data_IF_601170268793
#
_entry.id   IF_601170268793
#
_cell.length_a   1.000
_cell.length_b   1.000
_cell.length_c   1.000
_cell.angle_alpha   90.00
_cell.angle_beta   90.00
_cell.angle_gamma   90.00
#
_symmetry.space_group_name_H-M   'P 1'
#
loop_
_entity.id
_entity.type
_entity.pdbx_description
1 polymer ?
#
# COMPACT_ATOMS: atom_id res chain seq x y z
N UNK A 1 -60.32 28.68 -1.52
CA UNK A 1 -59.39 27.68 -1.19
C UNK A 1 -59.14 26.56 -2.27
N UNK A 2 -57.84 27.06 -2.72
CA UNK A 2 -57.18 26.09 -4.07
C UNK A 2 -56.47 24.74 -2.95
N UNK A 3 -57.16 23.98 -3.19
CA UNK A 3 -56.60 22.46 -2.78
C UNK A 3 -55.17 22.18 -3.30
N UNK A 4 -53.85 22.49 -2.59
CA UNK A 4 -52.80 21.91 -3.56
C UNK A 4 -52.69 20.41 -3.63
N UNK A 5 -53.77 19.64 -4.63
CA UNK A 5 -52.86 18.37 -4.57
C UNK A 5 -51.97 17.98 -4.46
N UNK A 6 -51.50 17.76 -3.69
CA UNK A 6 -49.65 17.43 -3.77
C UNK A 6 -49.54 16.30 -5.12
N UNK A 7 -49.12 16.62 -5.96
CA UNK A 7 -48.85 15.46 -7.01
C UNK A 7 -47.94 14.27 -6.51
N UNK A 8 -47.60 13.54 -6.07
CA UNK A 8 -47.27 12.28 -5.42
C UNK A 8 -46.88 11.70 -6.37
N UNK A 9 -47.23 11.40 -7.28
CA UNK A 9 -46.64 10.46 -8.65
C UNK A 9 -45.60 11.84 -9.02
N UNK A 10 -45.97 12.88 -9.45
CA UNK A 10 -44.62 14.10 -9.89
C UNK A 10 -43.33 13.91 -8.91
N UNK A 11 -43.96 14.10 -7.60
CA UNK A 11 -43.01 14.07 -6.67
C UNK A 11 -42.27 12.32 -6.51
N UNK A 12 -42.73 11.09 -6.67
CA UNK A 12 -42.40 9.98 -6.59
C UNK A 12 -41.56 10.16 -7.82
N UNK A 13 -41.83 10.44 -8.92
CA UNK A 13 -40.58 10.43 -10.44
C UNK A 13 -39.92 11.46 -9.95
N UNK A 14 -39.82 12.60 -9.44
CA UNK A 14 -38.54 13.30 -9.51
C UNK A 14 -37.48 12.54 -8.05
N UNK A 15 -37.71 12.20 -7.20
CA UNK A 15 -37.16 11.46 -6.39
C UNK A 15 -36.36 10.15 -6.86
N UNK A 16 -37.21 9.62 -7.46
CA UNK A 16 -36.33 8.16 -8.43
C UNK A 16 -35.80 8.64 -9.36
N UNK A 17 -35.55 9.54 -10.26
CA UNK A 17 -34.78 10.20 -11.28
C UNK A 17 -33.62 10.48 -10.63
N UNK A 18 -33.93 11.82 -9.91
CA UNK A 18 -32.72 12.09 -8.44
C UNK A 18 -32.12 10.69 -8.48
N UNK A 19 -32.43 9.59 -7.48
CA UNK A 19 -32.09 8.24 -7.58
C UNK A 19 -30.97 7.16 -8.15
N UNK A 20 -31.90 7.81 -9.25
CA UNK A 20 -31.51 7.14 -10.72
C UNK A 20 -30.07 7.65 -11.42
N UNK A 21 -30.22 9.31 -11.30
CA UNK A 21 -29.04 10.00 -11.54
C UNK A 21 -27.65 9.82 -10.80
N UNK A 22 -28.16 9.99 -9.30
CA UNK A 22 -26.86 9.58 -8.18
C UNK A 22 -26.67 8.21 -7.95
N UNK A 23 -27.36 7.21 -8.80
CA UNK A 23 -26.70 6.07 -9.00
C UNK A 23 -25.67 5.54 -9.65
N UNK A 24 -25.67 6.54 -10.92
CA UNK A 24 -25.50 6.43 -12.30
C UNK A 24 -24.10 7.11 -12.12
N UNK A 25 -24.29 8.41 -11.25
CA UNK A 25 -22.88 8.68 -11.11
C UNK A 25 -21.57 8.41 -10.44
N UNK A 26 -22.62 7.06 -9.29
CA UNK A 26 -21.69 6.79 -8.12
C UNK A 26 -21.06 5.22 -9.70
N UNK A 27 -21.83 5.05 -10.07
CA UNK A 27 -21.75 3.62 -10.96
C UNK A 27 -20.35 4.39 -11.94
N UNK A 28 -20.73 5.60 -12.36
CA UNK A 28 -18.93 5.84 -13.63
C UNK A 28 -17.92 6.51 -12.45
N UNK A 29 -18.37 6.57 -11.76
CA UNK A 29 -16.85 6.96 -10.55
C UNK A 29 -16.16 6.42 -9.86
N UNK A 30 -17.17 4.68 -10.04
CA UNK A 30 -16.53 3.76 -9.48
C UNK A 30 -15.33 3.09 -9.75
N UNK A 31 -15.00 2.78 -11.07
CA UNK A 31 -13.74 2.82 -11.84
C UNK A 31 -12.16 3.70 -10.92
N UNK A 32 -12.60 4.56 -11.03
CA UNK A 32 -11.64 6.08 -10.93
C UNK A 32 -11.50 6.39 -9.04
N UNK A 33 -12.50 4.89 -7.91
CA UNK A 33 -11.84 5.33 -7.05
C UNK A 33 -10.56 5.37 -6.32
N UNK A 34 -10.07 3.86 -7.31
CA UNK A 34 -8.83 3.28 -6.65
C UNK A 34 -7.86 4.52 -7.34
N UNK A 35 -8.07 5.15 -8.24
CA UNK A 35 -6.76 6.45 -8.61
C UNK A 35 -7.41 7.83 -7.48
N UNK A 36 -8.57 8.26 -7.60
CA UNK A 36 -8.75 9.36 -6.88
C UNK A 36 -7.84 9.09 -5.19
N UNK A 37 -8.30 7.89 -4.21
CA UNK A 37 -7.80 7.67 -3.31
C UNK A 37 -6.15 7.82 -3.33
N UNK A 38 -5.45 7.09 -4.32
CA UNK A 38 -4.48 7.07 -4.62
C UNK A 38 -3.63 8.80 -4.42
N UNK A 39 -3.95 9.55 -5.90
CA UNK A 39 -3.76 10.82 -6.00
C UNK A 39 -4.67 11.47 -5.19
N UNK A 40 -5.27 11.32 -4.25
CA UNK A 40 -5.17 12.11 -3.23
C UNK A 40 -4.81 11.63 -1.33
N UNK A 41 -4.44 10.80 -1.56
CA UNK A 41 -3.05 10.35 -0.56
C UNK A 41 -1.54 10.83 -0.94
N UNK A 42 -1.42 10.79 -2.24
CA UNK A 42 0.04 11.10 -2.77
C UNK A 42 -0.15 12.90 -2.46
N UNK A 43 -1.39 13.32 -2.89
CA UNK A 43 -1.39 14.98 -3.00
C UNK A 43 -0.93 15.48 -1.63
N UNK A 44 -2.22 14.93 -0.67
CA UNK A 44 -2.22 14.88 1.15
C UNK A 44 -0.78 15.37 1.69
N UNK A 45 -0.09 13.95 1.36
CA UNK A 45 1.53 13.72 2.02
C UNK A 45 2.32 14.56 1.70
N UNK A 46 2.45 14.83 0.14
CA UNK A 46 3.37 15.57 -0.32
C UNK A 46 3.40 16.87 -0.37
N UNK A 47 2.14 17.41 -0.29
CA UNK A 47 1.80 18.35 0.41
C UNK A 47 2.88 19.85 0.79
N UNK A 48 3.32 19.58 1.73
CA UNK A 48 4.03 20.22 2.38
C UNK A 48 5.62 20.50 1.50
N UNK A 49 6.09 19.56 0.65
CA UNK A 49 7.19 19.47 -0.54
C UNK A 49 6.65 20.64 -1.31
N UNK A 50 5.13 20.28 -2.11
CA UNK A 50 4.39 21.20 -2.88
C UNK A 50 5.04 22.29 -2.88
N UNK A 51 4.85 23.06 -1.91
CA UNK A 51 5.03 24.45 -1.14
C UNK A 51 6.36 24.83 -1.03
N UNK A 52 7.46 23.70 -0.97
CA UNK A 52 8.31 24.22 -0.46
C UNK A 52 8.91 24.51 -2.33
N UNK A 53 8.82 23.50 -2.86
CA UNK A 53 9.31 23.68 -4.31
C UNK A 53 8.11 24.64 -5.44
N UNK A 54 7.13 25.49 -4.95
CA UNK A 54 6.96 26.46 -5.30
C UNK A 54 7.29 27.46 -4.73
N UNK A 55 7.68 27.61 -3.23
CA UNK A 55 8.74 29.03 -3.00
C UNK A 55 10.12 29.10 -3.62
N UNK A 56 10.39 28.09 -4.19
CA UNK A 56 11.93 27.49 -4.48
C UNK A 56 12.26 28.29 -6.20
N UNK A 57 10.97 27.69 -6.62
CA UNK A 57 10.39 27.75 -8.41
C UNK A 57 9.48 29.54 -8.21
N UNK A 58 10.19 30.40 -7.86
CA UNK A 58 9.70 31.96 -7.68
C UNK A 58 8.12 32.27 -7.92
N UNK A 59 7.89 31.62 -7.07
CA UNK A 59 6.07 31.17 -6.37
C UNK A 59 5.06 31.00 -7.79
N UNK A 60 5.70 30.17 -8.67
CA UNK A 60 5.08 29.60 -9.90
C UNK A 60 4.48 28.34 -9.89
N UNK A 61 2.68 28.38 -9.28
CA UNK A 61 1.87 27.14 -9.46
C UNK A 61 2.00 26.32 -10.07
N UNK A 62 2.44 26.74 -11.69
CA UNK A 62 2.22 25.68 -12.85
C UNK A 62 3.65 25.02 -12.62
N UNK A 63 4.65 25.88 -12.33
CA UNK A 63 6.32 25.11 -12.08
C UNK A 63 5.98 24.14 -11.63
N UNK A 64 5.94 24.30 -10.10
CA UNK A 64 5.62 23.45 -9.34
C UNK A 64 4.93 22.20 -9.30
N UNK A 65 3.64 22.44 -10.31
CA UNK A 65 2.82 21.32 -10.40
C UNK A 65 3.75 20.49 -11.67
N UNK A 66 4.05 21.11 -12.46
CA UNK A 66 4.72 20.49 -13.37
C UNK A 66 6.31 19.44 -12.71
N UNK A 67 7.28 19.97 -11.85
CA UNK A 67 8.08 19.44 -11.19
C UNK A 67 7.01 18.61 -10.37
N UNK A 68 6.60 18.35 -9.30
CA UNK A 68 6.16 17.62 -8.89
C UNK A 68 4.96 16.15 -9.66
N UNK A 69 4.44 16.46 -10.81
CA UNK A 69 4.01 15.72 -11.69
C UNK A 69 5.30 14.71 -12.39
N UNK A 70 6.58 15.84 -12.94
CA UNK A 70 7.33 14.58 -13.25
C UNK A 70 8.09 14.18 -12.21
N UNK A 71 8.20 14.49 -11.02
CA UNK A 71 8.43 13.85 -10.13
C UNK A 71 8.27 12.51 -9.64
N UNK A 72 6.32 12.63 -9.89
CA UNK A 72 5.81 11.13 -9.54
C UNK A 72 5.65 10.26 -10.41
N UNK A 73 5.98 10.69 -11.87
CA UNK A 73 6.40 9.53 -12.83
C UNK A 73 7.77 9.46 -13.12
N UNK A 74 8.79 9.87 -12.54
CA UNK A 74 9.76 9.60 -12.36
C UNK A 74 10.11 8.41 -11.55
N UNK A 75 9.13 8.40 -10.53
CA UNK A 75 9.52 7.85 -9.19
C UNK A 75 8.93 5.90 -9.93
N UNK A 76 7.67 5.94 -10.41
CA UNK A 76 7.40 4.98 -11.52
C UNK A 76 8.44 4.50 -12.46
N UNK A 77 8.82 5.13 -13.44
CA UNK A 77 9.08 5.14 -14.57
C UNK A 77 10.60 4.64 -14.37
N UNK A 78 11.25 5.55 -13.67
CA UNK A 78 12.78 4.98 -13.26
C UNK A 78 12.87 3.34 -12.85
N UNK A 79 12.26 2.96 -12.11
CA UNK A 79 12.41 1.44 -11.38
C UNK A 79 11.55 0.67 -11.78
N UNK A 80 10.45 1.03 -12.78
CA UNK A 80 10.06 -0.23 -13.74
C UNK A 80 11.16 0.00 -15.29
N UNK A 81 11.64 1.21 -15.81
CA UNK A 81 12.65 0.71 -16.95
C UNK A 81 14.14 -0.10 -16.48
N UNK A 82 14.56 0.15 -15.29
CA UNK A 82 15.65 -0.59 -14.64
C UNK A 82 15.39 -1.94 -14.33
N UNK A 83 13.91 -2.30 -13.90
CA UNK A 83 13.76 -3.75 -13.82
C UNK A 83 13.48 -4.18 -15.26
N UNK A 84 13.12 -3.85 -16.09
CA UNK A 84 12.51 -4.39 -17.49
C UNK A 84 14.26 -4.52 -18.07
N UNK A 85 14.59 -3.32 -18.01
CA UNK A 85 16.05 -3.67 -18.95
C UNK A 85 17.33 -4.54 -18.17
N UNK A 86 16.90 -4.13 -16.71
CA UNK A 86 17.77 -5.70 -16.12
C UNK A 86 17.17 -7.25 -16.28
N UNK A 87 15.74 -7.21 -16.47
CA UNK A 87 15.47 -8.55 -17.16
C UNK A 87 15.54 -8.76 -18.55
N UNK A 88 15.43 -7.87 -19.24
CA UNK A 88 15.95 -7.95 -20.85
C UNK A 88 17.23 -7.95 -21.07
N UNK A 89 17.99 -7.78 -20.30
CA UNK A 89 19.34 -7.61 -20.37
C UNK A 89 20.41 -9.44 -20.16
N UNK A 90 19.43 -9.81 -19.19
CA UNK A 90 20.14 -11.19 -18.55
C UNK A 90 18.96 -12.46 -18.58
N UNK A 91 18.38 -12.16 -19.66
CA UNK A 91 17.20 -13.28 -20.26
C UNK A 91 17.51 -14.72 -20.18
N UNK A 92 19.09 -14.52 -20.98
CA UNK A 92 19.67 -16.01 -21.27
C UNK A 92 20.18 -16.76 -20.17
N UNK A 93 20.54 -15.65 -19.06
CA UNK A 93 21.13 -15.78 -18.19
C UNK A 93 20.03 -16.55 -16.66
N UNK A 94 18.91 -15.97 -17.12
CA UNK A 94 17.21 -15.71 -16.15
C UNK A 94 17.88 -17.39 -16.65
N UNK A 95 17.09 -17.56 -18.22
CA UNK A 95 16.93 -19.20 -18.63
C UNK A 95 17.63 -20.22 -18.13
N UNK A 96 19.03 -19.62 -18.28
CA UNK A 96 20.07 -20.91 -17.99
C UNK A 96 19.73 -21.02 -16.42
N UNK A 97 19.56 -20.38 -15.55
CA UNK A 97 19.31 -20.09 -14.11
C UNK A 97 18.41 -21.29 -13.92
N UNK A 98 16.65 -21.00 -14.56
CA UNK A 98 15.90 -21.98 -14.65
C UNK A 98 15.97 -23.32 -14.86
N UNK A 99 16.80 -23.22 -15.97
CA UNK A 99 17.29 -24.81 -16.29
C UNK A 99 18.21 -25.23 -15.27
N UNK A 100 19.06 -24.45 -14.15
CA UNK A 100 19.90 -25.30 -13.39
C UNK A 100 19.16 -25.52 -12.37
N UNK A 101 18.06 -24.84 -11.95
CA UNK A 101 17.16 -25.30 -10.86
C UNK A 101 16.27 -26.82 -11.29
N UNK A 102 16.11 -27.46 -12.45
CA UNK A 102 15.36 -28.01 -12.88
C UNK A 102 16.47 -29.71 -12.77
N UNK A 103 17.46 -29.29 -12.90
CA UNK A 103 18.95 -30.26 -12.50
C UNK A 103 18.93 -30.62 -10.67
N UNK A 104 18.96 -29.48 -9.94
CA UNK A 104 19.08 -29.17 -8.59
C UNK A 104 18.66 -30.54 -7.91
N UNK A 105 20.13 -30.92 -7.73
CA UNK A 105 19.84 -32.07 -6.47
C UNK A 105 19.80 -31.20 -4.70
N UNK A 106 18.67 -31.78 -4.24
CA UNK A 106 18.46 -31.21 -2.93
C UNK A 106 20.29 -31.80 -1.65
N UNK A 107 20.68 -30.71 -1.33
CA UNK A 107 21.46 -30.74 -0.71
C UNK A 107 21.38 -31.49 0.72
N UNK A 108 22.49 -31.89 1.20
CA UNK A 108 22.08 -33.44 2.64
C UNK A 108 21.61 -32.22 4.06
N UNK A 109 20.47 -32.65 4.72
CA UNK A 109 19.69 -31.74 5.57
C UNK A 109 20.78 -31.30 6.48
N UNK A 110 20.97 -30.07 6.76
CA UNK A 110 21.78 -29.30 7.80
C UNK A 110 21.72 -29.55 9.02
N UNK A 111 23.11 -30.22 9.74
CA UNK A 111 23.05 -30.80 10.89
C UNK A 111 22.68 -30.55 12.12
N UNK A 112 22.68 -29.04 12.14
CA UNK A 112 21.89 -28.07 12.82
C UNK A 112 20.05 -28.87 13.10
N UNK A 113 19.28 -29.34 11.90
CA UNK A 113 18.10 -29.97 11.74
C UNK A 113 17.43 -30.76 13.04
N UNK A 114 18.78 -31.70 12.87
CA UNK A 114 18.64 -33.06 13.31
C UNK A 114 18.60 -33.08 14.78
N UNK A 115 19.35 -31.77 15.14
CA UNK A 115 19.25 -31.31 16.69
C UNK A 115 18.58 -30.51 17.15
N UNK A 116 17.25 -30.15 16.49
CA UNK A 116 16.01 -29.70 17.10
C UNK A 116 15.46 -30.09 18.21
N UNK A 117 15.20 -29.87 19.18
CA UNK A 117 14.69 -30.82 19.76
C UNK A 117 12.83 -30.52 19.93
N UNK A 118 12.34 -31.88 19.43
CA UNK A 118 10.66 -32.06 19.48
C UNK A 118 10.25 -32.15 17.72
N UNK A 119 10.84 -30.89 16.56
CA UNK A 119 10.98 -31.38 15.75
C UNK A 119 12.10 -31.66 15.02
N UNK A 120 13.27 -31.75 15.38
CA UNK A 120 14.57 -32.25 14.44
C UNK A 120 14.36 -33.40 13.77
N UNK A 121 13.83 -34.89 14.08
CA UNK A 121 13.28 -35.75 13.19
C UNK A 121 12.46 -35.68 12.43
N UNK A 122 11.42 -35.37 12.07
CA UNK A 122 9.99 -34.70 11.48
C UNK A 122 10.50 -34.34 10.16
N UNK A 123 11.48 -33.33 10.73
CA UNK A 123 12.49 -31.74 9.69
C UNK A 123 13.48 -32.62 8.36
N UNK A 124 14.06 -33.15 9.82
CA UNK A 124 14.85 -34.70 8.28
C UNK A 124 14.04 -35.43 7.72
N UNK A 125 12.89 -35.81 8.12
CA UNK A 125 12.52 -37.06 7.37
C UNK A 125 11.53 -36.22 6.31
N UNK A 126 11.16 -34.72 6.63
CA UNK A 126 10.37 -33.84 5.38
C UNK A 126 11.77 -33.23 4.80
N UNK A 127 13.11 -33.42 4.89
CA UNK A 127 13.88 -32.63 4.27
C UNK A 127 14.22 -34.10 3.41
N UNK A 128 14.40 -35.31 4.01
CA UNK A 128 14.78 -36.56 3.03
C UNK A 128 13.75 -36.86 2.11
N UNK A 129 12.48 -36.67 2.44
CA UNK A 129 11.34 -37.02 1.71
C UNK A 129 11.12 -36.08 0.75
N UNK A 130 11.55 -34.57 0.83
CA UNK A 130 11.76 -33.74 -0.55
C UNK A 130 13.17 -33.87 -1.47
N UNK A 131 13.92 -34.60 -0.60
CA UNK A 131 14.96 -35.32 -1.40
C UNK A 131 15.59 -36.30 -1.89
N UNK A 132 14.36 -37.23 -1.07
CA UNK A 132 14.23 -39.00 -1.78
C UNK A 132 13.55 -38.75 -2.88
N UNK A 133 12.39 -37.68 -2.83
CA UNK A 133 10.87 -38.21 -4.15
C UNK A 133 11.81 -37.20 -5.24
N UNK A 134 12.91 -36.48 -5.52
CA UNK A 134 13.49 -35.72 -6.32
C UNK A 134 12.50 -34.25 -6.61
N UNK A 135 13.83 -33.78 -6.83
CA UNK A 135 13.03 -32.25 -7.71
C UNK A 135 11.90 -32.67 -9.15
N UNK A 136 12.01 -33.65 -9.50
CA UNK A 136 11.16 -34.32 -10.78
C UNK A 136 10.13 -34.43 -10.30
N UNK A 137 9.59 -34.69 -9.28
CA UNK A 137 8.94 -34.78 -8.39
C UNK A 137 7.46 -33.95 -8.04
N UNK A 138 8.03 -33.51 -7.44
CA UNK A 138 8.16 -31.77 -6.98
C UNK A 138 8.03 -30.53 -8.60
N UNK A 139 9.40 -30.65 -9.37
CA UNK A 139 8.65 -30.21 -10.84
C UNK A 139 7.94 -30.57 -11.26
N UNK A 140 7.16 -31.99 -11.76
CA UNK A 140 6.10 -32.26 -12.09
C UNK A 140 5.10 -32.24 -11.42
N UNK A 141 5.15 -31.45 -10.40
CA UNK A 141 3.89 -30.67 -9.32
C UNK A 141 4.24 -29.47 -10.11
N UNK A 142 5.26 -29.07 -9.40
CA UNK A 142 6.01 -27.45 -9.74
C UNK A 142 5.76 -26.64 -11.09
N UNK A 143 5.76 -27.65 -12.29
CA UNK A 143 6.04 -27.62 -13.61
C UNK A 143 4.13 -26.94 -13.68
N UNK A 144 3.49 -27.59 -13.50
CA UNK A 144 2.00 -27.08 -14.01
C UNK A 144 1.46 -25.74 -13.35
N UNK A 145 2.25 -25.73 -12.50
CA UNK A 145 2.39 -23.93 -11.15
C UNK A 145 3.31 -23.07 -12.08
N UNK A 146 4.40 -23.23 -12.25
CA UNK A 146 5.08 -22.63 -13.53
C UNK A 146 4.66 -22.12 -14.48
N UNK A 147 3.98 -23.09 -15.09
CA UNK A 147 3.23 -23.05 -16.55
C UNK A 147 2.30 -21.91 -16.04
N UNK A 148 1.15 -21.94 -15.39
CA UNK A 148 0.63 -21.65 -14.42
C UNK A 148 1.05 -20.09 -14.21
N UNK A 149 1.89 -20.00 -13.44
CA UNK A 149 2.89 -18.85 -12.77
C UNK A 149 3.44 -17.84 -14.16
N UNK A 150 3.89 -18.58 -14.95
CA UNK A 150 4.29 -18.04 -16.80
C UNK A 150 2.61 -17.41 -16.85
N UNK A 151 1.87 -18.40 -17.03
CA UNK A 151 0.35 -17.82 -18.05
C UNK A 151 0.02 -16.68 -17.18
N UNK A 152 -0.10 -16.95 -15.56
CA UNK A 152 -0.49 -15.37 -14.42
C UNK A 152 0.65 -14.49 -14.46
N UNK A 153 1.38 -14.49 -14.86
CA UNK A 153 2.48 -13.74 -15.02
C UNK A 153 2.14 -13.43 -16.55
N UNK A 154 1.72 -13.72 -17.55
CA UNK A 154 1.30 -13.74 -19.17
C UNK A 154 0.46 -12.72 -19.17
N UNK A 155 -0.16 -12.93 -17.68
CA UNK A 155 -1.97 -12.57 -18.00
C UNK A 155 -2.12 -11.17 -17.22
N UNK A 156 -0.62 -10.92 -16.32
CA UNK A 156 -0.47 -10.06 -15.74
C UNK A 156 0.46 -9.08 -16.44
N UNK A 157 0.86 -9.26 -17.37
CA UNK A 157 1.49 -8.47 -18.56
C UNK A 157 0.01 -7.88 -19.05
N UNK A 158 -0.88 -8.23 -19.36
CA UNK A 158 -2.24 -8.08 -19.81
C UNK A 158 -2.81 -6.82 -18.49
N UNK A 159 -2.55 -7.17 -17.53
CA UNK A 159 -2.70 -6.55 -16.67
C UNK A 159 -1.81 -5.19 -15.88
N UNK A 160 -0.64 -4.93 -16.49
CA UNK A 160 0.01 -4.27 -16.70
C UNK A 160 -0.12 -2.71 -17.48
N UNK A 161 -0.88 -3.42 -18.54
CA UNK A 161 -1.51 -1.98 -19.54
C UNK A 161 -2.57 -1.36 -18.75
N UNK A 162 -3.41 -2.01 -17.62
CA UNK A 162 -4.50 -1.46 -16.51
C UNK A 162 -3.84 -0.56 -15.20
N UNK A 163 -3.26 -1.39 -14.87
CA UNK A 163 -2.18 -0.82 -13.94
C UNK A 163 -1.37 0.49 -14.21
N UNK A 164 -1.04 1.23 -15.63
CA UNK A 164 -0.23 1.72 -16.22
C UNK A 164 -1.22 3.05 -16.28
N UNK A 165 -2.31 2.60 -17.00
CA UNK A 165 -3.73 3.23 -16.90
C UNK A 165 -4.31 4.20 -15.71
N UNK A 166 -4.40 3.04 -14.66
CA UNK A 166 -4.42 3.43 -13.51
C UNK A 166 -3.64 4.49 -12.88
N UNK A 167 -2.58 3.67 -13.04
CA UNK A 167 -1.45 5.02 -12.62
C UNK A 167 -1.11 6.05 -13.22
N UNK A 168 -1.32 6.45 -14.61
CA UNK A 168 -1.67 7.57 -15.43
C UNK A 168 -3.16 8.33 -15.18
N UNK A 169 -3.82 8.24 -14.88
CA UNK A 169 -5.17 8.81 -14.11
C UNK A 169 -4.95 9.06 -12.97
N UNK A 170 -4.26 8.61 -12.05
CA UNK A 170 -3.99 8.97 -10.59
C UNK A 170 -2.80 10.03 -10.69
N UNK A 171 -1.60 10.58 -11.52
CA UNK A 171 -0.89 11.14 -11.66
C UNK A 171 -1.52 12.52 -12.12
N UNK A 172 -2.64 12.13 -13.28
CA UNK A 172 -3.41 13.51 -14.09
C UNK A 172 -3.94 14.15 -13.29
N UNK A 173 -5.03 13.24 -12.07
CA UNK A 173 -5.62 13.28 -10.62
C UNK A 173 -4.64 14.05 -9.94
N UNK A 174 -4.04 13.82 -9.57
CA UNK A 174 -2.54 14.54 -8.43
C UNK A 174 -2.35 15.81 -9.15
N UNK A 175 -1.93 15.84 -10.35
CA UNK A 175 -1.64 17.01 -10.73
C UNK A 175 -2.75 18.13 -10.83
N UNK A 176 -4.04 18.03 -11.18
CA UNK A 176 -5.12 18.74 -11.33
C UNK A 176 -5.56 19.00 -9.64
N UNK A 177 -5.31 18.10 -8.60
CA UNK A 177 -5.28 18.53 -7.48
C UNK A 177 -4.28 19.30 -6.52
N UNK A 178 -3.02 19.09 -7.36
CA UNK A 178 -1.93 20.10 -7.12
C UNK A 178 -1.95 21.71 -7.73
N UNK A 179 -2.90 21.37 -8.48
CA UNK A 179 -3.43 22.54 -9.02
C UNK A 179 -4.30 23.59 -8.62
N UNK A 180 -5.46 22.74 -8.16
CA UNK A 180 -6.41 23.43 -7.44
C UNK A 180 -6.62 23.03 -5.53
N UNK A 181 -6.05 22.43 -5.09
CA UNK A 181 -5.99 22.35 -3.81
C UNK A 181 -6.60 22.63 -2.47
N UNK A 182 -6.16 24.21 -2.57
CA UNK A 182 -6.51 25.06 -1.94
C UNK A 182 -8.14 25.27 -1.93
N UNK A 183 -8.21 25.82 -2.83
CA UNK A 183 -9.83 25.56 -3.82
C UNK A 183 -11.10 24.07 -3.56
N UNK A 184 -10.32 23.37 -3.39
CA UNK A 184 -10.93 22.01 -3.35
C UNK A 184 -11.18 21.60 -1.54
N UNK A 185 -10.02 22.11 -1.29
CA UNK A 185 -10.24 22.06 0.35
C UNK A 185 -11.12 23.16 1.38
N UNK A 186 -11.10 24.04 0.73
CA UNK A 186 -11.72 25.33 0.81
C UNK A 186 -13.54 24.75 1.21
N UNK A 187 -13.90 24.52 -0.40
CA UNK A 187 -14.65 23.59 -0.60
C UNK A 187 -15.34 22.35 0.29
N UNK A 188 -14.47 21.46 0.45
CA UNK A 188 -14.52 20.11 1.29
C UNK A 188 -15.32 21.12 2.67
N UNK A 189 -14.64 21.96 3.31
CA UNK A 189 -14.43 22.74 4.39
C UNK A 189 -15.70 23.29 4.69
N UNK A 190 -16.20 23.79 3.43
CA UNK A 190 -17.64 24.21 3.41
C UNK A 190 -18.82 23.68 3.81
N UNK A 191 -18.31 22.44 2.75
CA UNK A 191 -19.38 21.10 2.78
C UNK A 191 -19.62 20.92 3.72
N UNK A 192 -18.22 20.20 4.76
CA UNK A 192 -18.61 19.27 6.05
C UNK A 192 -19.49 20.73 7.01
N UNK A 193 -18.88 21.99 6.88
CA UNK A 193 -20.24 22.88 7.99
C UNK A 193 -21.31 22.95 7.89
N UNK A 194 -21.56 23.12 6.38
CA UNK A 194 -23.17 22.72 6.22
C UNK A 194 -23.63 21.09 6.62
N UNK A 195 -23.34 20.43 6.65
CA UNK A 195 -23.90 19.07 6.95
C UNK A 195 -23.63 19.34 8.25
N UNK A 196 -22.78 19.51 9.05
CA UNK A 196 -22.72 19.45 10.43
C UNK A 196 -21.86 20.21 11.48
N UNK A 197 -22.09 21.58 10.80
CA UNK A 197 -21.52 22.99 11.89
C UNK A 197 -20.25 22.73 11.51
N UNK A 198 -19.97 23.00 13.07
CA UNK A 198 -18.26 22.82 13.77
C UNK A 198 -17.74 21.33 13.41
N UNK A 199 -18.29 20.32 13.96
CA UNK A 199 -18.09 19.06 14.06
C UNK A 199 -17.77 18.44 12.25
N UNK A 200 -18.39 19.24 11.82
CA UNK A 200 -18.36 18.74 9.85
C UNK A 200 -17.21 19.45 9.69
N UNK A 201 -16.62 20.20 10.20
CA UNK A 201 -15.37 21.22 9.54
C UNK A 201 -14.25 20.40 10.44
N UNK A 202 -14.25 19.98 11.56
CA UNK A 202 -13.58 19.56 12.22
C UNK A 202 -12.93 17.94 11.84
N UNK A 203 -14.44 17.01 11.20
CA UNK A 203 -13.79 15.92 10.72
C UNK A 203 -13.26 15.96 9.11
N UNK A 204 -13.21 17.21 8.38
CA UNK A 204 -12.56 17.35 7.06
C UNK A 204 -11.02 17.54 7.76
N UNK A 205 -10.75 18.45 8.59
CA UNK A 205 -9.35 18.46 9.14
C UNK A 205 -8.48 17.09 9.52
N UNK A 206 -9.83 16.40 10.51
CA UNK A 206 -9.03 15.22 10.61
C UNK A 206 -8.55 14.37 9.76
N UNK A 207 -9.60 14.42 8.95
CA UNK A 207 -9.77 13.28 7.22
C UNK A 207 -7.84 13.61 6.84
N UNK A 208 -8.23 15.15 6.90
CA UNK A 208 -6.82 15.04 6.09
C UNK A 208 -5.40 14.82 6.84
N UNK A 209 -5.48 15.16 8.06
CA UNK A 209 -4.44 15.04 8.94
C UNK A 209 -4.01 13.26 9.06
N UNK A 210 -5.16 12.75 9.43
CA UNK A 210 -5.42 11.20 9.27
C UNK A 210 -4.87 10.38 7.98
N UNK A 211 -5.24 11.09 6.47
CA UNK A 211 -4.01 10.54 5.55
C UNK A 211 -2.88 11.00 5.38
N UNK A 212 -2.36 11.85 5.76
CA UNK A 212 -1.15 12.51 5.89
C UNK A 212 -0.50 11.83 6.41
N UNK A 213 -1.18 11.14 7.67
CA UNK A 213 -0.53 10.36 9.27
C UNK A 213 -0.24 8.93 8.61
N UNK A 214 -1.23 8.39 7.84
CA UNK A 214 -0.99 6.87 6.84
C UNK A 214 0.14 7.24 6.27
N UNK A 215 0.18 7.88 5.09
CA UNK A 215 1.08 8.47 3.99
C UNK A 215 2.45 8.22 4.90
N UNK A 216 2.64 9.07 5.78
CA UNK A 216 3.90 9.05 5.95
C UNK A 216 4.40 7.97 6.96
N UNK A 217 3.53 7.03 7.61
CA UNK A 217 3.49 5.94 8.33
C UNK A 217 4.00 4.94 7.06
N UNK A 218 3.02 5.08 6.16
CA UNK A 218 4.51 4.23 4.99
C UNK A 218 5.37 4.40 4.62
N UNK A 219 5.99 5.54 4.16
CA UNK A 219 7.11 6.01 3.67
C UNK A 219 8.00 5.32 4.98
N UNK A 220 7.94 6.52 5.91
CA UNK A 220 9.14 6.01 7.01
C UNK A 220 9.68 4.65 7.39
N UNK A 221 7.95 4.06 7.41
CA UNK A 221 8.25 2.58 7.38
C UNK A 221 8.91 1.66 6.67
N UNK A 222 8.98 2.34 5.20
CA UNK A 222 9.38 1.80 4.08
C UNK A 222 10.99 1.73 4.46
N UNK A 223 11.20 3.01 4.85
CA UNK A 223 12.53 3.88 4.89
C UNK A 223 13.22 2.95 6.01
N UNK A 224 12.61 2.89 6.77
CA UNK A 224 13.20 2.08 8.40
C UNK A 224 13.59 0.39 7.83
N UNK A 225 12.59 -0.38 7.49
CA UNK A 225 12.52 -1.71 6.66
C UNK A 225 13.73 -1.83 5.58
N UNK A 226 14.02 -0.69 4.52
CA UNK A 226 14.95 -0.79 3.70
C UNK A 226 16.07 -0.72 4.19
N UNK A 227 16.73 0.25 5.30
CA UNK A 227 17.66 0.52 5.76
C UNK A 227 18.00 -0.63 7.23
N UNK A 228 16.72 -1.04 7.69
CA UNK A 228 17.24 -2.28 8.78
C UNK A 228 17.27 -3.61 7.83
N UNK A 229 16.51 -4.15 6.45
CA UNK A 229 17.22 -4.68 5.57
C UNK A 229 18.22 -4.85 4.48
N UNK A 230 18.79 -3.40 4.37
CA UNK A 230 20.12 -3.04 3.74
C UNK A 230 21.43 -3.35 4.69
N UNK A 231 21.30 -3.04 5.69
CA UNK A 231 22.07 -3.69 7.10
C UNK A 231 22.19 -5.16 7.11
N UNK A 232 21.18 -5.94 7.40
CA UNK A 232 21.49 -7.51 6.96
C UNK A 232 22.04 -8.11 5.71
N UNK A 233 21.68 -7.49 4.63
CA UNK A 233 22.10 -7.67 3.24
C UNK A 233 24.07 -7.37 3.61
N UNK A 234 24.07 -6.44 3.60
CA UNK A 234 25.58 -5.80 4.02
C UNK A 234 26.72 -6.96 4.84
N UNK A 235 25.72 -7.15 6.30
CA UNK A 235 26.58 -8.38 6.85
C UNK A 235 26.53 -9.39 7.03
N UNK A 236 25.80 -9.90 5.96
CA UNK A 236 25.67 -10.84 5.75
C UNK A 236 26.34 -11.07 4.43
N UNK A 237 27.61 -10.38 3.56
CA UNK A 237 27.74 -10.18 2.60
C UNK A 237 27.22 -10.67 1.33
N UNK A 238 25.89 -10.19 1.32
CA UNK A 238 25.49 -10.41 -0.26
C UNK A 238 25.24 -9.64 -1.43
N UNK A 239 26.28 -10.11 -2.14
CA UNK A 239 25.88 -8.95 -3.40
C UNK A 239 24.72 -8.38 -3.80
N UNK A 240 25.35 -6.97 -4.14
CA UNK A 240 24.40 -6.06 -4.57
C UNK A 240 23.35 -5.39 -3.38
N UNK A 241 24.37 -5.60 -2.35
CA UNK A 241 23.64 -5.22 -1.19
C UNK A 241 22.39 -3.81 -1.33
N UNK A 242 23.20 -2.81 -1.60
CA UNK A 242 22.94 -1.38 -2.25
C UNK A 242 21.30 -1.60 -3.41
N UNK A 243 21.59 -2.47 -4.25
CA UNK A 243 20.59 -2.40 -5.83
C UNK A 243 19.54 -3.19 -4.63
N UNK A 244 19.84 -4.38 -4.42
CA UNK A 244 18.63 -4.65 -3.27
C UNK A 244 17.86 -3.90 -1.89
N UNK A 245 18.36 -3.15 -1.60
CA UNK A 245 18.22 -2.13 -0.41
C UNK A 245 17.05 -1.03 -1.27
N UNK A 246 17.87 -0.51 -2.41
CA UNK A 246 16.45 -0.23 -3.67
C UNK A 246 15.66 -0.54 -3.91
N UNK A 247 15.67 -1.92 -4.03
CA UNK A 247 14.88 -2.83 -4.81
C UNK A 247 13.18 -2.83 -3.40
N UNK A 248 14.06 -3.18 -2.18
CA UNK A 248 13.48 -3.49 -0.84
C UNK A 248 12.08 -1.85 -0.81
N UNK A 249 13.12 -0.81 -0.66
CA UNK A 249 12.51 0.39 -0.37
C UNK A 249 11.51 0.62 -1.37
N UNK A 250 11.41 0.22 -2.91
CA UNK A 250 10.36 0.14 -3.73
C UNK A 250 9.77 -0.60 -3.83
N UNK A 251 9.63 -1.80 -3.29
CA UNK A 251 8.39 -2.50 -2.80
C UNK A 251 7.90 -2.30 -1.82
N UNK A 252 8.24 -2.18 -0.76
CA UNK A 252 7.71 -1.68 0.71
C UNK A 252 6.72 -0.49 0.24
N UNK A 253 7.70 0.51 -0.57
CA UNK A 253 6.50 1.96 -0.87
C UNK A 253 5.07 1.03 -1.92
N UNK A 254 5.74 0.12 -2.62
CA UNK A 254 4.43 -0.04 -3.35
C UNK A 254 3.41 -1.46 -2.48
N UNK A 255 3.80 -1.81 -0.76
CA UNK A 255 3.29 -2.48 -0.55
C UNK A 255 3.05 -4.04 -0.43
N UNK A 256 4.11 -4.71 -0.77
CA UNK A 256 4.45 -5.57 -1.29
C UNK A 256 5.87 -6.31 0.20
N UNK A 257 6.33 -5.45 0.42
CA UNK A 257 7.06 -5.69 1.66
C UNK A 257 8.51 -5.78 1.29
N UNK A 258 9.20 -5.91 2.18
CA UNK A 258 10.61 -6.47 2.08
C UNK A 258 10.96 -7.69 1.90
N UNK A 259 9.64 -9.10 2.38
CA UNK A 259 10.52 -10.45 2.35
C UNK A 259 10.87 -11.06 0.86
N UNK A 260 10.04 -10.61 -0.12
CA UNK A 260 10.75 -11.42 -1.43
C UNK A 260 11.64 -10.90 -1.69
N UNK A 261 12.48 -9.73 -1.36
CA UNK A 261 13.41 -9.41 -1.56
C UNK A 261 14.72 -10.65 -0.44
N UNK A 262 14.51 -10.50 0.63
CA UNK A 262 15.24 -10.47 1.96
C UNK A 262 15.16 -12.50 1.43
N UNK A 263 14.17 -12.84 0.96
CA UNK A 263 14.03 -14.56 0.88
C UNK A 263 14.33 -14.89 -0.22
N UNK A 264 15.28 -14.35 -1.35
CA UNK A 264 15.97 -14.18 -2.23
C UNK A 264 17.52 -14.64 -1.85
N UNK A 265 17.57 -13.27 -0.99
CA UNK A 265 18.74 -13.52 -0.02
C UNK A 265 18.96 -14.73 0.89
N UNK A 266 18.13 -15.23 1.72
CA UNK A 266 18.62 -16.40 2.00
C UNK A 266 18.54 -17.40 1.50
N UNK A 267 17.96 -17.83 0.75
CA UNK A 267 18.11 -18.97 -0.62
C UNK A 267 19.41 -18.82 -1.29
N UNK A 268 19.79 -17.74 -1.63
CA UNK A 268 21.09 -17.61 -2.07
C UNK A 268 22.62 -17.91 -1.32
N UNK A 269 22.47 -17.49 0.03
CA UNK A 269 23.02 -17.62 1.15
C UNK A 269 23.35 -19.38 1.30
N UNK A 270 22.17 -20.21 1.58
CA UNK A 270 22.27 -21.46 2.30
C UNK A 270 22.73 -22.45 0.61
N UNK A 271 22.24 -21.83 -0.64
CA UNK A 271 22.74 -22.04 -2.04
C UNK A 271 24.28 -22.23 -2.01
N UNK A 272 24.71 -21.05 -1.70
CA UNK A 272 26.52 -20.75 -1.65
C UNK A 272 27.05 -21.48 -0.51
N UNK A 273 26.20 -21.92 -0.19
CA UNK A 273 26.99 -23.43 1.05
C UNK A 273 27.31 -22.18 2.68
N UNK A 274 26.86 -20.77 2.68
CA UNK A 274 26.94 -20.46 3.53
C UNK A 274 25.35 -20.25 4.87
N UNK A 275 25.61 -21.45 4.96
CA UNK A 275 23.90 -22.12 6.18
C UNK A 275 23.96 -20.93 7.00
N UNK A 276 25.03 -21.10 7.72
CA UNK A 276 25.02 -19.83 9.43
C UNK A 276 24.43 -18.40 8.82
N UNK A 277 25.05 -17.58 7.88
CA UNK A 277 24.67 -16.65 7.18
C UNK A 277 23.20 -16.87 6.41
N UNK A 278 22.78 -18.01 6.09
CA UNK A 278 21.34 -17.93 5.40
C UNK A 278 20.47 -17.98 6.91
N UNK A 279 20.88 -18.75 7.93
CA UNK A 279 20.08 -18.32 9.25
C UNK A 279 19.81 -17.33 9.56
N UNK A 280 21.28 -16.53 9.71
CA UNK A 280 21.02 -15.05 10.14
C UNK A 280 19.78 -14.45 9.78
N UNK A 281 20.30 -14.43 8.63
CA UNK A 281 19.45 -13.91 7.12
C UNK A 281 17.59 -13.93 7.20
N UNK A 282 17.59 -15.42 7.43
CA UNK A 282 16.29 -15.97 7.62
C UNK A 282 15.97 -15.06 8.84
N UNK A 283 16.34 -15.28 9.94
CA UNK A 283 15.72 -14.29 11.43
C UNK A 283 15.60 -13.25 11.19
N UNK A 284 15.96 -12.27 10.29
CA UNK A 284 16.49 -10.95 10.31
C UNK A 284 15.31 -10.57 9.28
N UNK A 285 15.19 -11.39 7.85
CA UNK A 285 13.67 -11.31 7.35
C UNK A 285 12.70 -11.47 8.06
N UNK A 286 12.30 -12.28 9.35
CA UNK A 286 11.53 -12.57 10.10
C UNK A 286 10.88 -11.25 10.97
N UNK A 287 11.87 -10.67 11.34
CA UNK A 287 12.28 -9.20 12.01
C UNK A 287 11.73 -8.23 10.97
N UNK A 288 12.42 -8.02 10.13
CA UNK A 288 11.93 -7.09 8.93
C UNK A 288 10.85 -6.61 8.67
N UNK A 289 10.79 -8.23 8.09
CA UNK A 289 9.12 -8.84 7.42
C UNK A 289 7.41 -7.97 9.03
N UNK A 290 7.92 -8.18 10.03
CA UNK A 290 7.08 -8.15 11.49
C UNK A 290 7.34 -6.29 11.32
N UNK A 291 8.08 -5.49 11.21
CA UNK A 291 8.18 -4.14 11.39
C UNK A 291 7.23 -3.66 11.13
N UNK A 292 6.50 -3.50 10.00
CA UNK A 292 5.15 -2.85 9.29
C UNK A 292 4.00 -3.00 10.34
N UNK A 293 4.07 -4.36 11.05
CA UNK A 293 2.96 -4.11 11.70
C UNK A 293 2.68 -3.43 13.25
N UNK A 294 4.15 -2.87 13.30
CA UNK A 294 4.18 -2.62 14.74
C UNK A 294 4.74 -0.86 14.14
N UNK A 295 5.42 -0.24 13.26
CA UNK A 295 5.92 1.15 13.10
C UNK A 295 4.56 1.85 12.40
N UNK A 296 3.70 1.32 11.63
CA UNK A 296 2.82 1.76 10.69
C UNK A 296 1.82 1.91 11.72
N UNK A 297 1.06 1.64 12.69
CA UNK A 297 0.21 1.97 13.39
C UNK A 297 0.70 2.86 14.71
N UNK A 298 2.03 3.11 15.13
CA UNK A 298 2.55 3.81 15.84
C UNK A 298 2.86 5.01 15.44
N UNK A 299 3.38 4.85 13.93
CA UNK A 299 3.27 6.28 12.64
C UNK A 299 1.91 7.13 12.72
N UNK A 300 0.92 6.52 11.96
CA UNK A 300 -0.18 7.08 12.24
C UNK A 300 -1.35 7.67 13.14
N UNK A 301 -0.72 7.29 14.43
CA UNK A 301 -1.19 7.70 15.50
C UNK A 301 -1.09 9.02 15.93
N UNK A 302 0.69 9.24 15.74
CA UNK A 302 1.47 10.64 16.26
C UNK A 302 1.11 11.30 15.03
N UNK A 303 0.45 11.24 14.12
CA UNK A 303 -0.28 12.08 12.65
C UNK A 303 -0.98 12.71 12.96
N UNK A 304 -2.49 12.00 13.61
CA UNK A 304 -3.59 12.41 13.56
C UNK A 304 -4.20 12.05 15.09
N UNK A 305 -3.41 12.18 15.92
CA UNK A 305 -3.70 11.87 17.61
C UNK A 305 -5.00 10.78 17.71
N UNK A 306 -5.07 10.06 17.05
CA UNK A 306 -6.23 9.12 16.98
C UNK A 306 -5.85 7.78 18.32
N UNK A 307 -7.05 7.21 18.93
CA UNK A 307 -6.94 5.87 19.21
C UNK A 307 -5.84 4.83 18.54
N UNK A 308 -4.66 4.32 19.33
CA UNK A 308 -4.51 2.86 18.50
C UNK A 308 -5.37 2.10 18.23
N UNK A 309 -6.01 1.49 18.95
CA UNK A 309 -7.53 0.47 18.28
C UNK A 309 -8.26 0.82 17.36
N UNK A 310 -8.56 2.78 17.27
CA UNK A 310 -9.76 2.69 15.81
C UNK A 310 -8.61 2.91 14.51
N UNK A 311 -7.29 3.59 15.18
CA UNK A 311 -6.03 3.06 13.71
C UNK A 311 -6.32 1.40 13.42
N UNK A 312 -5.70 0.66 14.23
CA UNK A 312 -5.76 -0.76 13.78
C UNK A 312 -6.72 -1.19 13.01
N UNK A 313 -8.13 -1.32 13.92
CA UNK A 313 -9.41 -1.55 13.34
C UNK A 313 -9.24 -0.69 11.72
N UNK A 314 -9.06 0.02 11.56
CA UNK A 314 -9.07 1.05 10.49
C UNK A 314 -8.54 0.37 9.50
N UNK A 315 -7.43 -0.09 9.39
CA UNK A 315 -6.56 -0.79 8.72
C UNK A 315 -6.74 -1.69 8.54
N UNK A 316 -7.16 -2.75 9.18
CA UNK A 316 -7.15 -3.94 9.15
C UNK A 316 -8.60 -4.35 8.55
N UNK A 317 -9.76 -4.16 9.10
CA UNK A 317 -10.76 -3.59 8.54
C UNK A 317 -11.02 -3.11 7.01
N UNK A 318 -10.13 -2.22 6.96
CA UNK A 318 -10.27 -1.25 5.83
C UNK A 318 -9.37 -2.48 4.50
N UNK A 319 -8.41 -3.26 5.51
CA UNK A 319 -7.87 -4.36 4.32
C UNK A 319 -8.63 -5.03 3.81
N UNK A 320 -9.33 -5.56 4.46
CA UNK A 320 -10.37 -6.81 4.62
C UNK A 320 -11.50 -6.23 3.63
N UNK A 321 -12.20 -5.10 3.78
CA UNK A 321 -12.77 -4.69 2.97
C UNK A 321 -13.14 -4.18 1.71
N UNK A 322 -11.60 -3.83 1.61
CA UNK A 322 -11.38 -2.42 0.48
C UNK A 322 -9.81 -2.96 -0.27
N UNK A 323 -9.34 -4.17 0.12
CA UNK A 323 -7.89 -4.35 -0.35
C UNK A 323 -7.29 -3.71 0.49
N UNK A 324 -5.53 -3.33 -0.97
CA UNK A 324 -4.86 -2.51 -0.45
C UNK A 324 -5.02 -0.79 0.25
N UNK A 325 -6.05 -0.27 -0.98
CA UNK A 325 -6.73 0.98 -0.87
C UNK A 325 -7.46 1.16 0.50
N UNK A 326 -8.06 0.14 1.07
CA UNK A 326 -8.56 -0.04 2.57
C UNK A 326 -7.55 0.48 3.39
N UNK A 327 -6.36 0.28 3.44
CA UNK A 327 -5.38 0.57 4.38
C UNK A 327 -5.16 2.05 4.70
N UNK A 328 -5.69 2.80 3.48
CA UNK A 328 -5.33 4.01 3.50
C UNK A 328 -6.86 5.00 3.87
N UNK A 329 -7.96 4.44 3.21
CA UNK A 329 -9.36 4.74 3.57
C UNK A 329 -10.06 4.19 5.29
N UNK A 330 -9.69 3.06 5.25
CA UNK A 330 -10.01 2.52 6.59
C UNK A 330 -9.85 3.55 7.71
N UNK A 331 -8.71 3.84 7.95
CA UNK A 331 -8.27 4.83 9.46
C UNK A 331 -8.98 6.49 9.27
N UNK A 332 -9.58 6.40 7.81
CA UNK A 332 -9.69 8.00 7.65
C UNK A 332 -11.78 7.63 7.59
N UNK A 333 -11.78 6.95 7.57
CA UNK A 333 -13.65 6.41 7.65
C UNK A 333 -13.77 6.38 8.90
N UNK A 334 -13.27 5.85 9.58
CA UNK A 334 -13.27 5.18 11.30
C UNK A 334 -12.71 6.77 11.95
N UNK A 335 -11.84 7.38 11.53
CA UNK A 335 -11.44 8.74 12.25
C UNK A 335 -12.88 9.85 12.12
N UNK A 336 -13.17 9.44 11.22
CA UNK A 336 -14.08 10.63 10.56
C UNK A 336 -15.67 10.47 11.09
N UNK A 337 -15.98 9.50 11.07
CA UNK A 337 -17.06 8.59 11.43
C UNK A 337 -17.12 9.02 12.85
N UNK A 338 -15.88 8.65 14.38
CA UNK A 338 -15.71 8.79 15.37
C UNK A 338 -15.65 10.28 15.74
N UNK A 339 -14.94 11.58 14.87
CA UNK A 339 -15.12 12.85 14.99
C UNK A 339 -16.89 13.49 15.25
N UNK A 340 -17.41 12.64 14.28
CA UNK A 340 -18.59 13.18 14.05
C UNK A 340 -19.60 12.62 15.10
N UNK A 341 -19.52 11.58 15.29
CA UNK A 341 -20.14 10.61 16.30
C UNK A 341 -19.84 11.67 17.98
N UNK A 342 -18.53 12.19 17.98
CA UNK A 342 -18.34 13.41 19.26
C UNK A 342 -18.88 14.00 19.21
N UNK A 343 -18.88 14.53 18.43
CA UNK A 343 -19.54 16.08 17.99
C UNK A 343 -21.13 15.88 18.31
N UNK A 344 -21.92 14.87 17.40
CA UNK A 344 -22.96 14.75 17.81
C UNK A 344 -23.42 14.33 19.22
N UNK A 345 -22.72 13.61 19.87
CA UNK A 345 -22.69 13.16 21.49
C UNK A 345 -22.73 14.76 22.41
N UNK A 346 -21.37 15.72 21.64
CA UNK A 346 -21.16 16.94 22.59
C UNK A 346 -21.86 17.86 22.61
N UNK A 347 -23.35 17.92 20.82
CA UNK A 347 -24.32 18.73 20.68
C UNK A 347 -25.07 18.72 21.56
N UNK A 348 -25.60 17.74 22.51
CA UNK A 348 -26.67 17.06 23.06
C UNK A 348 -26.13 17.25 24.46
N UNK A 349 -25.10 16.91 25.22
CA UNK A 349 -24.82 17.51 26.35
C UNK A 349 -25.23 19.20 26.54
N UNK A 350 -24.82 20.15 25.73
CA UNK A 350 -24.82 20.94 25.74
C UNK A 350 -26.38 22.18 25.63
N UNK A 351 -27.35 21.27 24.77
CA UNK A 351 -28.23 21.60 25.04
C UNK A 351 -29.73 21.18 26.15
N UNK A 352 -28.82 19.95 27.19
CA UNK A 352 -29.41 19.60 27.85
C UNK A 352 -29.05 20.59 29.35
N UNK A 353 -28.09 21.18 29.17
CA UNK A 353 -27.63 22.31 29.98
C UNK A 353 -28.22 23.50 29.74
N UNK A 354 -28.64 23.59 28.58
CA UNK A 354 -29.17 24.97 28.58
C UNK A 354 -31.01 24.99 28.66
N UNK A 355 -31.75 24.01 28.64
CA UNK A 355 -32.84 23.73 28.49
C UNK A 355 -33.26 23.50 29.95
N UNK A 356 -32.22 23.16 31.07
CA UNK A 356 -32.49 22.69 32.61
C UNK A 356 -32.00 24.08 33.60
N UNK A 357 -32.17 24.98 32.95
CA UNK A 357 -31.92 26.20 33.57
C UNK A 357 -32.80 27.35 33.18
#
# INVERSE_FOLDING_TARGET
>A
MAEIQRDITGSVLAVLFIVALIGSSIWIVLPFIGAIVWATTIVVATWPLMIYVQAWLWNRRTLAVTVMTLLLLCVLIVPLTFVIGTIVSNVDEIAAWVKSLAAFKTPAPPAWLAKLPVIGAKATELWAYVGATGIEEATARVVPYAGSMISWFAAQVGGVGVLLVEFLLTVILAAAMYANGERASERLVRFGRRLAGAGGENAVFLAGQTIRGVALGVVVTALAQAIFGGLGLVIAGVPFAGVLTGAMLFLSIAQIGVVPVLGCAVAWLYWSGASAWGTFMLVWTIVAGTMDNFLRPILIRKGADLPLLLVFAGVVGGLLAFGLIGIFVGPVVLAVADALLTAWIDSEAIKDESTGA
#
